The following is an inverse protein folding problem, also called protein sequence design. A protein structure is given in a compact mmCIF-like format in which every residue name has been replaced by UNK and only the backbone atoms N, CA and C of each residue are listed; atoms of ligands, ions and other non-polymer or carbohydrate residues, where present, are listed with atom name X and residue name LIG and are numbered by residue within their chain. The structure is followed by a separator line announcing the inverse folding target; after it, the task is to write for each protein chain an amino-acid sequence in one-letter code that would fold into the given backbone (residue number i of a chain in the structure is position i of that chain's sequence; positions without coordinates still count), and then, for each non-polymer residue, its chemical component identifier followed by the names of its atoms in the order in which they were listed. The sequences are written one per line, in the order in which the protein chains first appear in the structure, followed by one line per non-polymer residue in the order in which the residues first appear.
data_IF_244041552853
#
_entry.id   IF_244041552853
#
_cell.length_a   1.000
_cell.length_b   1.000
_cell.length_c   1.000
_cell.angle_alpha   90.00
_cell.angle_beta   90.00
_cell.angle_gamma   90.00
#
_symmetry.space_group_name_H-M   'P 1'
#
loop_
_entity.id
_entity.type
_entity.pdbx_description
1 polymer ?
#
# COMPACT_ATOMS: atom_id res chain seq x y z
N UNK A 1 26.27 36.35 49.42
CA UNK A 1 25.29 35.82 50.07
C UNK A 1 24.26 35.41 49.45
N UNK A 2 23.79 34.42 48.89
CA UNK A 2 22.99 33.52 48.12
C UNK A 2 21.40 34.56 48.13
N UNK A 3 20.69 33.68 47.48
CA UNK A 3 20.23 32.89 46.58
C UNK A 3 18.83 32.87 45.76
N UNK A 4 18.44 32.80 44.55
CA UNK A 4 17.37 32.54 43.83
C UNK A 4 16.43 33.47 43.80
N UNK A 5 16.11 33.35 42.33
CA UNK A 5 14.42 33.78 41.66
C UNK A 5 13.96 32.83 41.17
N UNK A 6 12.75 32.37 41.24
CA UNK A 6 12.13 31.46 40.48
C UNK A 6 10.75 32.06 40.34
N UNK A 7 10.13 32.56 38.96
CA UNK A 7 8.36 32.68 38.92
C UNK A 7 8.33 32.84 37.61
N UNK A 8 7.68 32.76 36.99
CA UNK A 8 6.43 32.01 37.31
C UNK A 8 5.68 31.84 36.18
N UNK A 9 4.30 30.65 35.85
CA UNK A 9 4.02 30.22 34.70
C UNK A 9 2.61 31.03 35.49
N UNK A 10 1.90 31.36 34.49
CA UNK A 10 0.53 32.20 34.03
C UNK A 10 -0.56 31.34 33.65
N UNK A 11 -1.32 31.24 34.97
CA UNK A 11 -2.73 30.40 34.50
C UNK A 11 -3.19 31.43 35.44
N UNK A 12 -4.66 31.53 34.94
CA UNK A 12 -5.88 32.34 35.43
C UNK A 12 -7.20 32.24 34.64
N UNK A 13 -8.08 32.36 35.40
CA UNK A 13 -9.20 31.03 35.01
C UNK A 13 -10.79 31.80 34.82
N UNK A 14 -11.62 31.10 35.69
CA UNK A 14 -12.94 31.62 36.07
C UNK A 14 -14.34 31.83 35.01
N UNK A 15 -15.20 30.99 35.10
CA UNK A 15 -16.30 31.16 35.62
C UNK A 15 -17.44 29.87 35.34
N UNK A 16 -17.93 29.42 36.44
CA UNK A 16 -18.87 28.72 36.69
C UNK A 16 -19.92 29.23 37.46
N UNK A 17 -20.95 29.11 36.72
CA UNK A 17 -22.19 29.84 37.76
C UNK A 17 -23.31 28.40 37.74
N UNK A 18 -23.58 28.33 38.95
CA UNK A 18 -24.63 27.19 39.66
C UNK A 18 -25.94 28.01 40.33
N UNK A 19 -26.86 27.60 39.50
CA UNK A 19 -28.42 27.64 40.88
C UNK A 19 -29.35 26.57 40.26
N UNK A 20 -30.29 25.98 40.07
CA UNK A 20 -30.61 25.69 41.71
C UNK A 20 -31.57 24.90 41.67
N UNK A 21 -30.88 23.57 42.78
CA UNK A 21 -31.99 22.83 43.42
C UNK A 21 -33.25 22.72 43.61
N UNK A 22 -34.41 21.94 42.91
CA UNK A 22 -35.50 22.02 43.86
C UNK A 22 -35.75 20.50 43.55
N UNK A 23 -35.88 19.94 45.31
CA UNK A 23 -36.04 18.70 44.99
C UNK A 23 -37.91 18.19 44.61
N UNK A 24 -38.60 17.58 43.75
CA UNK A 24 -39.91 17.12 43.67
C UNK A 24 -39.99 15.33 43.96
N UNK A 25 -40.61 14.93 45.10
CA UNK A 25 -41.23 13.56 45.46
C UNK A 25 -42.13 12.94 44.97
N UNK A 26 -41.94 11.76 44.38
CA UNK A 26 -43.12 10.60 44.57
C UNK A 26 -43.75 10.96 43.47
N UNK A 27 -45.04 9.34 42.93
CA UNK A 27 -44.37 8.53 42.75
C UNK A 27 -44.29 7.36 41.53
N UNK A 28 -43.78 5.64 41.66
CA UNK A 28 -43.85 5.21 41.05
C UNK A 28 -45.07 4.85 39.98
N UNK A 29 -44.73 4.87 38.56
CA UNK A 29 -45.57 3.35 37.98
C UNK A 29 -45.23 3.56 36.79
N UNK A 30 -44.84 2.53 35.54
CA UNK A 30 -45.02 1.75 34.25
C UNK A 30 -45.18 3.23 33.64
N UNK A 31 -44.56 3.52 32.30
CA UNK A 31 -44.24 2.31 31.12
C UNK A 31 -42.72 2.83 30.63
N UNK A 32 -42.01 1.24 30.29
CA UNK A 32 -40.98 1.74 29.74
C UNK A 32 -41.53 1.39 28.09
N UNK A 33 -42.28 2.64 27.78
CA UNK A 33 -42.72 2.92 26.16
C UNK A 33 -41.08 3.06 25.45
N UNK A 34 -40.49 1.38 24.99
CA UNK A 34 -39.83 1.57 24.14
C UNK A 34 -39.75 2.08 22.97
N UNK A 35 -39.58 3.05 22.41
CA UNK A 35 -39.49 4.04 21.47
C UNK A 35 -39.09 3.03 20.29
N UNK A 36 -39.69 2.15 19.66
CA UNK A 36 -39.05 1.55 18.51
C UNK A 36 -38.28 3.12 18.00
N UNK A 37 -37.18 3.14 17.75
CA UNK A 37 -37.27 4.41 16.83
C UNK A 37 -36.92 3.28 15.47
N UNK A 38 -37.51 4.06 14.12
CA UNK A 38 -37.81 3.42 13.14
C UNK A 38 -36.28 3.90 12.59
N UNK A 39 -35.50 3.52 12.86
CA UNK A 39 -33.91 3.60 12.61
C UNK A 39 -34.13 3.30 11.06
N UNK A 40 -35.01 3.50 9.75
CA UNK A 40 -34.59 3.62 9.09
C UNK A 40 -33.18 3.18 8.30
N UNK A 41 -33.41 1.82 7.69
CA UNK A 41 -32.03 1.16 7.16
C UNK A 41 -32.02 2.29 6.68
N UNK A 42 -30.87 3.33 6.55
CA UNK A 42 -30.10 4.19 5.57
C UNK A 42 -29.56 3.10 4.66
N UNK A 43 -30.24 2.80 3.60
CA UNK A 43 -29.33 2.01 2.78
C UNK A 43 -28.05 2.13 3.01
N UNK A 44 -26.86 2.46 3.35
CA UNK A 44 -25.75 2.85 3.28
C UNK A 44 -25.44 2.79 1.39
N UNK A 45 -25.73 4.17 1.23
CA UNK A 45 -25.11 4.73 0.16
C UNK A 45 -23.54 3.52 -0.91
N UNK A 46 -24.03 2.56 -1.36
CA UNK A 46 -23.04 1.69 -1.79
C UNK A 46 -22.02 2.50 -2.73
N UNK A 47 -20.74 2.95 -1.91
CA UNK A 47 -20.00 3.68 -2.57
C UNK A 47 -19.80 3.67 -3.79
N UNK A 48 -20.17 4.09 -4.48
CA UNK A 48 -19.66 4.46 -5.92
C UNK A 48 -18.24 4.07 -6.62
N UNK A 49 -17.44 3.84 -5.79
CA UNK A 49 -15.87 3.79 -5.71
C UNK A 49 -15.60 2.91 -7.34
N UNK A 50 -15.63 3.34 -8.07
CA UNK A 50 -15.66 3.03 -9.33
C UNK A 50 -13.75 2.83 -8.89
N UNK A 51 -12.94 3.25 -8.65
CA UNK A 51 -11.41 3.06 -8.54
C UNK A 51 -11.03 2.30 -7.53
N UNK A 52 -12.10 1.12 -6.84
CA UNK A 52 -11.22 -0.02 -5.88
C UNK A 52 -11.09 -0.87 -6.51
N UNK A 53 -11.84 -1.54 -7.60
CA UNK A 53 -11.89 -2.42 -8.52
C UNK A 53 -10.64 -2.63 -9.30
N UNK A 54 -10.28 -1.01 -10.24
CA UNK A 54 -8.80 -1.50 -11.10
C UNK A 54 -7.77 -1.80 -10.33
N UNK A 55 -7.66 -1.35 -8.91
CA UNK A 55 -6.26 -1.63 -8.39
C UNK A 55 -6.65 -3.25 -8.02
N UNK A 56 -7.25 -3.49 -7.02
CA UNK A 56 -7.49 -5.14 -6.72
C UNK A 56 -7.23 -6.24 -7.81
N UNK A 57 -8.46 -5.65 -9.15
CA UNK A 57 -7.78 -5.92 -10.44
C UNK A 57 -6.12 -6.17 -11.12
N UNK A 58 -5.77 -5.22 -11.14
CA UNK A 58 -4.28 -4.55 -10.81
C UNK A 58 -3.66 -5.77 -10.48
N UNK A 59 -3.73 -5.50 -8.80
CA UNK A 59 -3.01 -5.89 -7.84
C UNK A 59 -3.17 -7.77 -8.82
N UNK A 60 -4.78 -8.05 -8.23
CA UNK A 60 -4.37 -9.90 -8.44
C UNK A 60 -3.80 -10.07 -10.31
N UNK A 61 -4.10 -9.32 -10.78
CA UNK A 61 -3.26 -9.83 -11.99
C UNK A 61 -1.70 -9.76 -12.31
N UNK A 62 -0.97 -8.76 -11.07
CA UNK A 62 0.25 -8.99 -10.94
C UNK A 62 0.48 -9.67 -9.78
N UNK A 63 -0.08 -10.50 -9.04
CA UNK A 63 0.14 -11.95 -8.48
C UNK A 63 0.03 -11.17 -6.78
N UNK A 64 -0.24 -9.83 -6.38
CA UNK A 64 -0.59 -9.31 -5.45
C UNK A 64 0.78 -8.81 -4.44
N UNK A 65 2.06 -9.47 -5.32
CA UNK A 65 3.61 -9.01 -4.69
C UNK A 65 3.75 -7.71 -4.71
N UNK A 66 3.57 -7.23 -6.33
CA UNK A 66 4.38 -6.01 -6.43
C UNK A 66 3.11 -4.84 -6.06
N UNK A 67 3.26 -3.39 -6.31
CA UNK A 67 2.50 -2.12 -6.36
C UNK A 67 1.85 -2.33 -7.55
N UNK A 68 1.46 -1.17 -7.67
CA UNK A 68 0.66 -1.74 -9.60
C UNK A 68 1.56 -0.17 -9.93
N UNK A 69 2.35 -0.25 -9.68
CA UNK A 69 3.83 0.58 -10.74
C UNK A 69 3.97 0.15 -11.88
N UNK A 70 3.93 1.45 -13.18
CA UNK A 70 4.35 0.65 -14.31
C UNK A 70 5.87 0.00 -14.59
N UNK A 71 6.63 -0.65 -15.22
CA UNK A 71 7.52 -0.61 -15.71
C UNK A 71 8.10 0.24 -16.12
N UNK A 72 9.41 1.47 -15.54
CA UNK A 72 10.09 2.15 -16.40
C UNK A 72 11.08 1.81 -17.01
N UNK A 73 12.05 2.24 -17.97
CA UNK A 73 13.15 2.05 -18.39
C UNK A 73 13.34 3.51 -19.23
N UNK A 74 14.46 4.14 -18.67
CA UNK A 74 14.85 5.85 -18.31
C UNK A 74 15.56 5.56 -19.87
N UNK A 75 14.91 6.88 -21.13
CA UNK A 75 15.52 6.95 -22.18
C UNK A 75 16.78 7.38 -22.32
N UNK A 76 17.91 7.21 -23.43
CA UNK A 76 19.25 7.70 -22.87
C UNK A 76 19.12 9.19 -22.93
N UNK A 77 18.61 9.70 -23.20
CA UNK A 77 17.99 11.25 -23.59
C UNK A 77 17.52 11.72 -22.52
N UNK A 78 17.11 11.53 -21.32
CA UNK A 78 16.21 11.34 -20.12
C UNK A 78 16.67 12.96 -19.80
N UNK A 79 18.04 12.97 -19.54
CA UNK A 79 18.30 14.68 -19.10
C UNK A 79 18.09 15.57 -20.16
N UNK A 80 18.24 15.62 -21.82
CA UNK A 80 17.61 16.74 -22.71
C UNK A 80 16.22 16.55 -23.03
N UNK A 81 15.49 15.63 -22.75
CA UNK A 81 13.89 15.72 -22.88
C UNK A 81 13.82 17.01 -21.64
N UNK A 82 14.16 16.55 -19.95
CA UNK A 82 13.60 17.32 -19.36
C UNK A 82 14.14 18.67 -19.42
N UNK A 83 15.55 19.17 -19.72
CA UNK A 83 15.81 20.39 -20.09
C UNK A 83 14.96 21.28 -21.44
N UNK A 84 14.42 20.55 -22.49
CA UNK A 84 13.42 20.88 -23.19
C UNK A 84 12.26 21.17 -22.60
N UNK A 85 11.94 20.56 -21.49
CA UNK A 85 10.38 20.63 -20.20
C UNK A 85 10.71 22.07 -19.82
N UNK A 86 11.84 22.09 -19.30
CA UNK A 86 12.24 23.03 -17.72
C UNK A 86 12.20 24.51 -18.82
N UNK A 87 13.05 24.37 -19.95
CA UNK A 87 12.84 25.52 -21.27
C UNK A 87 11.60 26.03 -21.58
N UNK A 88 10.88 24.83 -21.72
CA UNK A 88 9.14 25.27 -21.46
C UNK A 88 8.64 25.80 -21.19
N UNK A 89 8.80 25.62 -20.01
CA UNK A 89 8.35 26.42 -18.35
C UNK A 89 8.62 27.27 -17.93
N UNK A 90 9.94 28.10 -18.48
CA UNK A 90 10.72 29.26 -17.88
C UNK A 90 11.49 28.76 -17.12
N UNK A 91 12.18 27.84 -16.63
CA UNK A 91 13.29 27.31 -15.45
C UNK A 91 14.44 27.19 -15.90
N UNK A 92 15.24 27.58 -14.93
CA UNK A 92 16.55 27.21 -15.53
C UNK A 92 17.07 25.81 -15.75
N UNK A 93 17.48 25.26 -16.44
CA UNK A 93 18.40 23.96 -16.58
C UNK A 93 19.49 23.45 -15.77
N UNK A 94 19.51 24.11 -14.36
CA UNK A 94 20.26 24.35 -13.03
C UNK A 94 19.95 23.43 -11.99
N UNK A 95 20.52 22.23 -11.87
CA UNK A 95 20.21 21.32 -11.06
C UNK A 95 19.75 21.84 -9.40
N UNK A 96 20.64 22.61 -9.16
CA UNK A 96 20.66 23.15 -7.80
C UNK A 96 18.91 24.18 -7.45
N UNK A 97 18.42 24.49 -8.92
CA UNK A 97 17.09 25.08 -9.05
C UNK A 97 16.21 24.59 -7.99
N UNK A 98 15.58 25.42 -6.71
CA UNK A 98 14.50 24.67 -6.14
C UNK A 98 13.31 25.58 -7.03
N UNK A 99 11.81 24.40 -6.93
CA UNK A 99 10.93 24.39 -7.62
C UNK A 99 9.81 25.12 -6.52
N UNK A 100 9.56 26.08 -5.71
CA UNK A 100 9.35 26.58 -4.88
C UNK A 100 7.62 26.63 -5.17
N UNK A 101 6.87 26.89 -6.21
CA UNK A 101 6.49 27.66 -6.67
C UNK A 101 4.84 26.57 -7.08
N UNK A 102 4.30 25.90 -6.61
CA UNK A 102 3.26 24.74 -6.46
C UNK A 102 2.61 24.79 -8.03
N UNK A 103 1.87 26.30 -8.46
CA UNK A 103 1.45 25.92 -9.96
C UNK A 103 2.06 25.66 -11.18
N UNK A 104 3.52 26.11 -10.94
CA UNK A 104 4.32 25.74 -12.15
C UNK A 104 5.22 24.23 -11.74
N UNK A 105 5.38 23.56 -10.40
CA UNK A 105 5.63 22.45 -10.28
C UNK A 105 4.35 21.43 -10.88
N UNK A 106 3.12 21.59 -10.43
CA UNK A 106 2.35 20.80 -10.99
C UNK A 106 2.34 20.76 -12.66
N UNK A 107 2.41 22.20 -13.53
CA UNK A 107 2.66 21.64 -14.75
C UNK A 107 3.96 20.93 -15.16
N UNK A 108 4.84 21.58 -14.94
CA UNK A 108 6.35 20.69 -15.06
C UNK A 108 6.11 19.13 -14.75
N UNK A 109 5.26 18.40 -13.63
CA UNK A 109 5.15 17.33 -13.23
C UNK A 109 4.50 16.64 -14.38
N UNK A 110 3.27 17.49 -14.61
CA UNK A 110 2.20 16.83 -15.68
C UNK A 110 3.09 16.39 -17.03
N UNK A 111 3.67 17.77 -17.58
CA UNK A 111 4.46 17.70 -18.78
C UNK A 111 5.39 15.93 -18.43
N UNK A 112 5.83 15.96 -17.66
CA UNK A 112 7.07 14.92 -17.34
C UNK A 112 6.19 14.11 -17.45
N UNK A 113 4.91 13.95 -17.34
CA UNK A 113 4.49 12.61 -17.11
C UNK A 113 3.59 12.12 -18.26
N UNK A 114 3.42 13.02 -19.29
CA UNK A 114 3.40 13.22 -20.24
C UNK A 114 4.22 12.48 -21.29
N UNK A 115 5.60 13.32 -21.20
CA UNK A 115 6.43 12.68 -22.27
C UNK A 115 7.38 11.11 -21.75
N UNK A 116 7.35 11.41 -20.33
CA UNK A 116 7.86 9.53 -19.83
C UNK A 116 7.07 8.65 -19.54
N UNK A 117 5.52 9.07 -19.97
CA UNK A 117 4.79 7.73 -19.43
C UNK A 117 4.80 7.54 -18.14
N UNK A 118 5.34 8.14 -17.32
CA UNK A 118 5.83 7.72 -16.10
C UNK A 118 5.20 9.06 -14.77
N UNK A 119 4.40 8.68 -13.86
CA UNK A 119 3.77 9.48 -12.87
C UNK A 119 4.53 9.47 -11.57
N UNK A 120 4.94 10.55 -11.47
CA UNK A 120 5.74 10.86 -9.92
C UNK A 120 4.60 10.60 -8.92
N UNK A 121 4.84 9.21 -7.81
CA UNK A 121 4.07 9.08 -6.58
C UNK A 121 3.77 9.83 -5.57
N UNK A 122 2.99 10.03 -5.16
CA UNK A 122 1.71 11.43 -3.84
C UNK A 122 3.65 10.95 -2.86
N UNK A 123 4.13 10.13 -2.49
CA UNK A 123 4.91 9.75 -1.22
C UNK A 123 6.55 9.69 -2.19
N UNK A 124 7.00 10.13 -2.89
CA UNK A 124 7.79 10.75 -4.00
C UNK A 124 7.84 12.07 -3.88
N UNK A 125 6.68 12.36 -4.11
CA UNK A 125 6.34 14.09 -4.97
C UNK A 125 7.21 15.14 -3.42
N UNK A 126 6.77 14.95 -2.10
CA UNK A 126 7.62 15.75 -1.11
C UNK A 126 8.99 15.56 -0.92
N UNK A 127 9.71 14.66 -1.74
CA UNK A 127 11.22 14.42 -1.55
C UNK A 127 12.08 15.78 -2.80
N UNK A 128 11.26 15.35 -3.77
CA UNK A 128 11.27 16.30 -5.28
C UNK A 128 11.02 17.63 -4.53
N UNK A 129 12.21 18.29 -4.26
CA UNK A 129 12.51 19.86 -4.23
C UNK A 129 13.22 20.58 -5.06
N UNK A 130 13.80 20.37 -6.15
CA UNK A 130 15.35 20.58 -7.17
C UNK A 130 15.11 19.86 -8.21
N UNK A 131 14.84 20.42 -9.47
CA UNK A 131 15.22 19.92 -10.42
C UNK A 131 16.02 18.90 -10.41
N UNK A 132 17.54 18.92 -10.00
CA UNK A 132 18.25 17.65 -9.82
C UNK A 132 17.73 16.40 -9.11
N UNK A 133 16.53 16.28 -7.80
CA UNK A 133 15.93 15.77 -7.71
C UNK A 133 15.05 14.54 -8.63
N UNK A 134 14.25 15.88 -9.17
CA UNK A 134 13.88 15.13 -10.46
C UNK A 134 14.35 14.36 -11.42
N UNK A 135 15.67 14.84 -11.88
CA UNK A 135 16.65 13.93 -13.01
C UNK A 135 16.78 13.13 -12.33
N UNK A 136 17.27 13.28 -11.50
CA UNK A 136 17.61 11.46 -10.32
C UNK A 136 16.56 10.81 -10.59
N UNK A 137 15.66 11.43 -10.22
CA UNK A 137 14.11 10.43 -10.37
C UNK A 137 13.41 10.06 -11.59
N UNK A 138 13.90 10.70 -13.11
CA UNK A 138 13.77 10.00 -14.13
C UNK A 138 15.00 9.08 -14.41
N UNK A 139 15.78 9.21 -13.96
CA UNK A 139 17.08 8.45 -14.39
C UNK A 139 17.15 6.63 -13.82
N UNK A 140 16.09 6.61 -12.61
CA UNK A 140 16.31 5.48 -12.13
C UNK A 140 14.91 4.32 -12.34
N UNK A 141 15.59 3.76 -12.79
CA UNK A 141 14.41 2.45 -13.27
C UNK A 141 13.64 1.92 -12.34
N UNK A 142 12.37 1.88 -13.01
CA UNK A 142 11.43 0.74 -12.31
C UNK A 142 10.94 -0.42 -12.81
N UNK A 143 11.67 -1.69 -11.82
CA UNK A 143 12.09 -2.96 -12.59
C UNK A 143 10.61 -3.52 -11.75
N UNK A 144 9.61 -4.27 -12.35
CA UNK A 144 8.32 -4.68 -11.63
C UNK A 144 8.33 -6.39 -11.84
N UNK A 145 9.85 -6.74 -12.45
CA UNK A 145 10.45 -8.58 -12.09
C UNK A 145 9.96 -8.74 -10.55
N UNK A 146 9.27 -9.85 -10.53
CA UNK A 146 9.36 -10.56 -9.20
C UNK A 146 10.93 -10.99 -8.91
N UNK A 147 11.26 -11.10 -7.48
CA UNK A 147 12.87 -11.45 -6.88
C UNK A 147 12.65 -12.73 -7.14
N UNK A 148 11.82 -13.78 -7.03
CA UNK A 148 12.16 -15.40 -7.80
C UNK A 148 11.95 -15.39 -9.22
N UNK A 149 11.77 -14.24 -10.13
CA UNK A 149 11.19 -14.33 -11.24
C UNK A 149 12.79 -13.75 -11.71
N UNK A 150 13.50 -12.74 -11.12
CA UNK A 150 15.32 -12.19 -11.33
C UNK A 150 15.84 -13.34 -11.39
N UNK A 151 15.74 -14.24 -10.37
CA UNK A 151 16.78 -15.50 -9.77
C UNK A 151 16.84 -16.57 -11.22
N UNK A 152 15.81 -16.52 -12.12
CA UNK A 152 16.28 -17.21 -13.47
C UNK A 152 16.90 -16.64 -14.10
N UNK A 153 16.93 -15.26 -14.57
CA UNK A 153 17.98 -14.83 -15.30
C UNK A 153 19.69 -14.91 -14.63
N UNK A 154 19.66 -15.20 -13.45
CA UNK A 154 21.06 -15.01 -12.94
C UNK A 154 21.62 -16.53 -12.85
N UNK A 155 23.16 -15.89 -13.22
CA UNK A 155 24.38 -17.26 -13.00
C UNK A 155 24.29 -17.95 -11.44
N UNK A 156 23.18 -18.73 -11.45
CA UNK A 156 23.54 -19.20 -10.28
C UNK A 156 24.82 -20.11 -10.03
N UNK A 157 25.42 -20.20 -8.85
CA UNK A 157 26.55 -21.02 -7.94
C UNK A 157 26.33 -22.54 -8.25
N UNK A 158 27.41 -23.11 -8.48
CA UNK A 158 26.96 -24.96 -8.87
C UNK A 158 26.47 -25.65 -8.04
N UNK A 159 26.35 -25.28 -6.79
CA UNK A 159 25.74 -25.77 -5.42
C UNK A 159 24.57 -25.08 -5.08
N UNK A 160 24.23 -24.11 -6.10
CA UNK A 160 22.53 -23.78 -5.72
C UNK A 160 21.58 -23.96 -6.80
N UNK A 161 20.84 -24.86 -6.25
CA UNK A 161 19.64 -25.21 -6.93
C UNK A 161 17.96 -24.57 -6.53
N UNK A 162 17.52 -23.65 -7.17
CA UNK A 162 16.17 -23.56 -6.97
C UNK A 162 15.16 -23.69 -7.44
N UNK A 163 14.14 -24.49 -7.08
CA UNK A 163 12.49 -24.86 -7.46
C UNK A 163 12.04 -24.02 -7.91
N UNK A 164 11.64 -23.30 -9.14
CA UNK A 164 10.44 -22.19 -9.00
C UNK A 164 9.22 -22.60 -9.18
N UNK A 165 8.62 -24.53 -9.43
CA UNK A 165 7.19 -24.55 -9.46
C UNK A 165 7.52 -24.83 -8.33
N UNK A 166 5.85 -25.21 -7.47
CA UNK A 166 5.52 -25.37 -6.26
C UNK A 166 5.47 -27.06 -6.74
N UNK A 167 6.45 -27.44 -5.83
CA UNK A 167 6.37 -29.24 -5.71
C UNK A 167 5.37 -29.41 -4.40
N UNK A 168 4.27 -29.91 -4.51
CA UNK A 168 3.29 -30.92 -3.40
C UNK A 168 3.87 -32.39 -3.10
N UNK A 169 4.16 -32.34 -1.97
CA UNK A 169 4.02 -33.58 -1.31
C UNK A 169 3.03 -34.78 -2.01
N UNK A 170 2.90 -35.66 -2.74
CA UNK A 170 1.77 -37.07 -3.01
C UNK A 170 2.62 -37.74 -2.85
N UNK A 171 1.72 -38.74 -1.78
CA UNK A 171 2.52 -40.25 -1.48
C UNK A 171 2.07 -40.89 -2.12
N UNK A 172 1.66 -40.94 -3.50
CA UNK A 172 1.15 -42.10 -4.89
C UNK A 172 2.38 -41.69 -6.14
N UNK A 173 3.09 -40.86 -6.08
CA UNK A 173 4.07 -40.01 -7.27
C UNK A 173 4.76 -39.68 -6.55
N UNK A 174 5.90 -39.22 -4.70
CA UNK A 174 6.45 -38.67 -4.75
C UNK A 174 7.14 -39.83 -3.74
N UNK A 175 8.23 -40.26 -4.45
CA UNK A 175 9.61 -41.60 -3.52
C UNK A 175 10.27 -40.59 -3.12
N UNK A 176 10.32 -39.23 -2.29
CA UNK A 176 11.36 -38.56 -1.81
C UNK A 176 11.21 -39.04 -0.43
N UNK A 177 12.45 -39.06 0.51
CA UNK A 177 12.50 -39.73 1.58
C UNK A 177 11.79 -40.48 2.10
N UNK A 178 11.51 -41.66 0.73
CA UNK A 178 10.79 -42.74 1.14
C UNK A 178 9.33 -42.75 1.25
N UNK A 179 8.77 -41.48 0.61
CA UNK A 179 7.25 -41.40 0.23
C UNK A 179 6.83 -40.79 1.69
N UNK A 180 7.87 -40.62 2.73
CA UNK A 180 7.60 -40.24 4.29
C UNK A 180 7.37 -38.44 4.23
N UNK A 181 5.88 -38.49 4.48
CA UNK A 181 5.77 -36.24 4.97
C UNK A 181 6.17 -36.19 6.10
N UNK A 182 6.61 -34.73 6.34
CA UNK A 182 7.20 -34.64 7.63
C UNK A 182 6.01 -33.66 8.09
N UNK A 183 4.72 -34.02 7.41
CA UNK A 183 3.46 -33.10 7.86
C UNK A 183 2.43 -34.07 7.66
N UNK A 184 2.70 -35.55 8.51
CA UNK A 184 1.64 -37.09 7.82
C UNK A 184 0.05 -36.34 8.46
N UNK A 185 -0.52 -36.89 7.69
CA UNK A 185 -2.27 -36.45 8.30
C UNK A 185 -3.13 -35.22 7.95
N UNK A 186 -1.93 -34.24 7.60
CA UNK A 186 -2.63 -33.02 6.62
C UNK A 186 -2.81 -33.35 5.33
N UNK A 187 -4.39 -33.08 4.84
CA UNK A 187 -4.68 -32.86 3.15
C UNK A 187 -3.66 -31.99 3.02
N UNK A 188 -3.51 -31.91 1.86
CA UNK A 188 -2.47 -31.30 0.47
C UNK A 188 -4.01 -30.00 -0.37
N UNK A 189 -4.58 -29.43 0.11
CA UNK A 189 -5.88 -28.74 -0.43
C UNK A 189 -5.31 -27.36 -1.87
N UNK A 190 -5.69 -27.51 -2.91
CA UNK A 190 -5.33 -26.32 -3.26
C UNK A 190 -6.87 -25.59 -3.95
N UNK A 191 -6.83 -24.30 -3.02
CA UNK A 191 -7.57 -23.40 -2.92
C UNK A 191 -8.04 -22.32 -3.84
N UNK A 192 -7.03 -22.53 -4.63
CA UNK A 192 -6.99 -21.63 -5.66
C UNK A 192 -7.70 -21.91 -7.01
N UNK A 193 -8.76 -20.91 -7.62
CA UNK A 193 -9.08 -21.56 -8.31
C UNK A 193 -8.12 -21.90 -9.82
N UNK A 194 -7.30 -21.27 -10.20
CA UNK A 194 -6.25 -21.25 -11.18
C UNK A 194 -5.13 -22.16 -10.99
N UNK A 195 -5.08 -22.41 -9.68
CA UNK A 195 -4.09 -24.20 -9.70
C UNK A 195 -4.76 -25.12 -9.35
N UNK A 196 -6.04 -25.19 -9.05
CA UNK A 196 -6.78 -26.04 -9.03
C UNK A 196 -7.00 -26.92 -9.84
N UNK A 197 -6.44 -26.51 -11.19
CA UNK A 197 -6.79 -27.44 -12.60
C UNK A 197 -5.09 -27.63 -12.36
N UNK A 198 -4.17 -26.97 -12.75
CA UNK A 198 -2.52 -27.39 -12.95
C UNK A 198 -2.25 -28.48 -11.56
N UNK A 199 -2.38 -28.58 -10.25
CA UNK A 199 -1.87 -29.21 -9.27
C UNK A 199 -3.40 -30.22 -8.59
N UNK A 200 -3.03 -31.24 -8.55
CA UNK A 200 -4.09 -32.31 -8.17
C UNK A 200 -4.41 -31.87 -6.30
N UNK A 201 -5.17 -31.68 -5.96
CA UNK A 201 -5.80 -31.65 -4.59
C UNK A 201 -5.57 -33.03 -3.82
N UNK A 202 -4.64 -32.98 -2.57
CA UNK A 202 -4.85 -34.72 -1.96
C UNK A 202 -5.80 -34.38 -0.30
N UNK A 203 -6.81 -35.12 -0.65
CA UNK A 203 -7.02 -35.07 0.48
C UNK A 203 -6.48 -37.03 1.31
N UNK A 204 -6.00 -36.70 2.76
CA UNK A 204 -5.65 -37.59 3.33
C UNK A 204 -6.87 -37.97 4.66
N UNK A 205 -7.10 -39.33 4.99
CA UNK A 205 -8.13 -39.61 5.63
C UNK A 205 -7.73 -39.56 7.01
N UNK A 206 -8.70 -38.80 7.77
CA UNK A 206 -7.95 -38.68 9.55
C UNK A 206 -8.42 -39.96 10.33
N UNK A 207 -7.58 -40.33 10.75
CA UNK A 207 -7.52 -41.61 11.93
C UNK A 207 -8.69 -41.75 13.21
N UNK A 208 -9.21 -40.44 12.95
CA UNK A 208 -10.20 -40.15 14.14
C UNK A 208 -11.74 -40.27 13.46
N UNK A 209 -11.42 -40.42 12.23
CA UNK A 209 -12.85 -40.52 11.82
C UNK A 209 -13.63 -42.14 11.87
#
# INVERSE_FOLDING_TARGET
MAALIKHGSLIYPHSAKNSLLSLIKAPVRHDVVRCKANRAKQKQKQSTIKGKWEWSQKSLSTRGFLRPLKPYEPPADASEKLDKICKAEGLPENDSTEIKDLNLRFKLFSACANEFKCHIPNSVMFSIRTIGDLRNFYHTPIDTTLPLEATKDLELPPNLHIQYEYNRFNPETDTKFGGKTAFPKSSTLVTGLKYKKKYPSLILDSPWS
#
